data_IF_349441087709
#
_entry.id   IF_349441087709
#
_cell.length_a   1.000
_cell.length_b   1.000
_cell.length_c   1.000
_cell.angle_alpha   90.00
_cell.angle_beta   90.00
_cell.angle_gamma   90.00
#
_symmetry.space_group_name_H-M   'P 1'
#
loop_
_entity.id
_entity.type
_entity.pdbx_description
1 polymer ?
#
# COMPACT_ATOMS: atom_id res chain seq x y z
N UNK A 1 -44.58 -19.01 -10.87
CA UNK A 1 -43.36 -19.59 -10.14
C UNK A 1 -42.39 -19.27 -11.55
N UNK A 2 -42.75 -18.90 -12.72
CA UNK A 2 -41.50 -19.04 -13.27
C UNK A 2 -40.61 -17.56 -12.99
N UNK A 3 -41.38 -16.67 -13.47
CA UNK A 3 -41.43 -15.02 -13.34
C UNK A 3 -40.02 -14.76 -12.37
N UNK A 4 -40.27 -15.37 -11.19
CA UNK A 4 -39.50 -15.15 -10.46
C UNK A 4 -38.07 -15.99 -9.70
N UNK A 5 -38.05 -17.28 -10.84
CA UNK A 5 -36.69 -18.00 -11.33
C UNK A 5 -35.76 -16.63 -12.39
N UNK A 6 -36.66 -16.04 -13.50
CA UNK A 6 -35.85 -14.98 -14.12
C UNK A 6 -35.01 -14.22 -13.70
N UNK A 7 -35.65 -13.49 -12.91
CA UNK A 7 -35.70 -12.14 -11.44
C UNK A 7 -34.39 -12.84 -10.48
N UNK A 8 -34.28 -13.69 -10.47
CA UNK A 8 -33.36 -14.24 -9.49
C UNK A 8 -31.80 -14.65 -10.34
N UNK A 9 -32.14 -15.05 -11.64
CA UNK A 9 -31.08 -15.22 -12.71
C UNK A 9 -30.53 -14.02 -13.16
N UNK A 10 -31.18 -13.05 -13.31
CA UNK A 10 -30.56 -11.67 -14.05
C UNK A 10 -29.67 -11.02 -12.56
N UNK A 11 -30.20 -11.18 -11.39
CA UNK A 11 -30.00 -10.32 -10.56
C UNK A 11 -27.92 -11.18 -9.60
N UNK A 12 -28.12 -12.32 -9.85
CA UNK A 12 -26.80 -13.16 -9.97
C UNK A 12 -25.89 -12.95 -11.24
N UNK A 13 -26.41 -13.23 -12.14
CA UNK A 13 -25.69 -12.59 -13.31
C UNK A 13 -25.03 -10.82 -13.29
N UNK A 14 -25.76 -10.32 -12.80
CA UNK A 14 -25.43 -8.76 -12.38
C UNK A 14 -24.33 -8.52 -11.42
N UNK A 15 -24.19 -10.04 -10.22
CA UNK A 15 -23.73 -9.71 -9.63
C UNK A 15 -22.22 -9.63 -9.75
N UNK A 16 -22.37 -10.80 -10.47
CA UNK A 16 -20.86 -11.86 -11.15
C UNK A 16 -20.07 -10.55 -12.08
N UNK A 17 -20.67 -9.61 -12.88
CA UNK A 17 -20.21 -9.26 -13.48
C UNK A 17 -19.38 -7.81 -13.41
N UNK A 18 -19.75 -6.39 -11.65
CA UNK A 18 -19.50 -5.63 -11.49
C UNK A 18 -18.31 -5.81 -10.78
N UNK A 19 -17.51 -6.79 -10.18
CA UNK A 19 -16.57 -6.93 -9.40
C UNK A 19 -15.12 -7.42 -10.28
N UNK A 20 -15.69 -7.98 -11.55
CA UNK A 20 -14.92 -8.54 -12.59
C UNK A 20 -14.36 -7.29 -13.96
N UNK A 21 -15.64 -6.24 -13.73
CA UNK A 21 -15.36 -5.31 -14.41
C UNK A 21 -15.08 -4.27 -14.04
N UNK A 22 -14.91 -3.98 -12.74
CA UNK A 22 -14.34 -2.91 -11.66
C UNK A 22 -12.63 -3.23 -11.63
N UNK A 23 -12.38 -4.71 -11.68
CA UNK A 23 -11.07 -5.32 -11.88
C UNK A 23 -10.38 -4.77 -13.34
N UNK A 24 -11.26 -5.44 -14.15
CA UNK A 24 -11.01 -5.15 -15.93
C UNK A 24 -10.51 -3.91 -15.87
N UNK A 25 -11.55 -2.58 -15.33
CA UNK A 25 -10.86 -1.37 -15.71
C UNK A 25 -9.73 -0.90 -14.86
N UNK A 26 -9.46 -1.09 -13.67
CA UNK A 26 -8.46 -0.87 -13.16
C UNK A 26 -7.13 -1.66 -13.64
N UNK A 27 -6.83 -2.95 -13.98
CA UNK A 27 -6.03 -3.58 -14.72
C UNK A 27 -5.73 -2.76 -16.29
N UNK A 28 -7.25 -2.31 -16.70
CA UNK A 28 -6.70 -1.54 -18.04
C UNK A 28 -6.48 -0.46 -17.99
N UNK A 29 -6.20 0.27 -16.77
CA UNK A 29 -5.83 1.94 -16.66
C UNK A 29 -4.09 1.39 -16.42
N UNK A 30 -3.18 2.18 -17.28
CA UNK A 30 -1.60 1.65 -16.99
C UNK A 30 -1.59 2.65 -15.72
N UNK A 31 -1.58 3.81 -15.51
CA UNK A 31 -1.53 4.59 -14.24
C UNK A 31 -1.84 3.62 -13.07
N UNK A 32 -3.02 3.47 -13.06
CA UNK A 32 -3.38 2.83 -11.64
C UNK A 32 -2.68 1.63 -11.67
N UNK A 33 -1.96 0.65 -12.59
CA UNK A 33 -1.87 -0.17 -12.45
C UNK A 33 -0.03 -0.26 -12.07
N UNK A 34 0.42 1.17 -12.69
CA UNK A 34 1.82 1.43 -12.41
C UNK A 34 2.09 1.66 -10.93
N UNK A 35 1.07 2.57 -10.41
CA UNK A 35 0.61 2.83 -8.68
C UNK A 35 0.91 1.48 -8.42
N UNK A 36 0.01 0.79 -8.76
CA UNK A 36 -0.48 -0.85 -7.85
C UNK A 36 1.22 -1.04 -7.90
N UNK A 37 2.21 -1.86 -8.95
CA UNK A 37 3.12 -2.48 -9.54
C UNK A 37 4.33 -1.88 -8.53
N UNK A 38 3.95 -0.40 -8.18
CA UNK A 38 5.47 0.20 -7.52
C UNK A 38 5.10 0.19 -5.87
N UNK A 39 3.88 0.15 -5.44
CA UNK A 39 3.66 0.19 -4.18
C UNK A 39 4.11 -1.76 -3.66
N UNK A 40 3.56 -2.59 -4.86
CA UNK A 40 3.61 -3.65 -4.59
C UNK A 40 5.65 -4.15 -4.13
N UNK A 41 6.09 -3.63 -5.34
CA UNK A 41 7.36 -3.91 -5.04
C UNK A 41 7.86 -2.95 -3.93
N UNK A 42 7.39 -1.97 -3.46
CA UNK A 42 8.12 -1.18 -2.22
C UNK A 42 8.12 -2.58 -0.85
N UNK A 43 6.71 -3.06 -1.05
CA UNK A 43 6.31 -3.58 -0.02
C UNK A 43 6.90 -4.95 0.09
N UNK A 44 7.13 -5.34 -1.08
CA UNK A 44 8.01 -6.61 -0.83
C UNK A 44 9.19 -6.87 -0.68
N UNK A 45 9.69 -5.62 -1.13
CA UNK A 45 11.72 -5.01 -1.01
C UNK A 45 11.24 -4.54 0.50
N UNK A 46 10.52 -4.06 0.97
CA UNK A 46 10.88 -3.96 2.66
C UNK A 46 10.61 -5.06 3.80
N UNK A 47 9.59 -5.77 3.17
CA UNK A 47 9.76 -6.88 4.31
C UNK A 47 11.17 -8.08 3.49
N UNK A 48 11.46 -7.96 2.72
CA UNK A 48 11.92 -9.19 2.35
C UNK A 48 13.85 -8.53 2.56
N UNK A 49 13.86 -6.96 2.12
CA UNK A 49 15.28 -6.55 1.98
C UNK A 49 15.77 -6.50 2.95
N UNK A 50 15.53 -6.52 4.33
CA UNK A 50 16.21 -6.24 5.60
C UNK A 50 17.26 -8.04 5.66
N UNK A 51 16.32 -9.51 5.15
CA UNK A 51 16.74 -10.55 4.41
C UNK A 51 17.98 -10.96 4.16
N UNK A 52 17.68 -9.83 2.91
CA UNK A 52 18.79 -10.11 1.62
C UNK A 52 20.26 -9.91 2.32
N UNK A 53 20.45 -9.16 3.25
CA UNK A 53 21.76 -9.05 3.77
C UNK A 53 21.94 -9.37 4.91
N UNK A 54 23.48 -10.01 5.43
CA UNK A 54 23.37 -10.47 6.36
C UNK A 54 23.91 -9.62 7.24
N UNK A 55 23.63 -8.13 7.41
CA UNK A 55 24.13 -7.38 8.11
C UNK A 55 22.56 -6.49 9.20
N UNK A 56 22.50 -6.39 9.95
CA UNK A 56 21.50 -5.82 10.57
C UNK A 56 21.34 -4.07 10.45
N UNK A 57 20.36 -3.46 10.27
CA UNK A 57 20.78 -2.32 10.56
C UNK A 57 21.25 -1.12 11.27
N UNK A 58 21.42 -1.99 12.23
CA UNK A 58 21.93 -1.46 13.59
C UNK A 58 23.55 -1.58 13.77
N UNK A 59 24.05 -2.31 12.83
CA UNK A 59 25.12 -3.22 13.28
C UNK A 59 26.29 -2.42 13.10
N UNK A 60 27.13 -1.83 13.66
CA UNK A 60 28.12 -1.17 13.92
C UNK A 60 29.64 -1.10 12.98
N UNK A 61 30.08 -1.78 12.31
CA UNK A 61 31.53 -1.85 11.82
C UNK A 61 31.97 -0.61 11.68
N UNK A 62 33.25 -0.37 12.74
CA UNK A 62 33.93 0.81 12.67
C UNK A 62 35.20 0.88 11.74
N UNK A 63 35.49 -0.35 11.11
CA UNK A 63 36.18 -0.59 9.94
C UNK A 63 35.87 -0.45 9.03
N UNK A 64 34.55 -0.59 8.69
CA UNK A 64 33.88 -0.28 7.52
C UNK A 64 33.27 0.78 6.67
N UNK A 65 33.49 1.68 7.55
CA UNK A 65 33.43 3.65 7.32
C UNK A 65 33.56 4.18 6.01
N UNK A 66 32.37 4.64 5.58
CA UNK A 66 32.15 5.34 4.43
C UNK A 66 32.36 4.75 3.33
N UNK A 67 32.55 2.94 3.32
CA UNK A 67 33.14 2.10 1.80
C UNK A 67 32.03 2.69 0.54
N UNK A 68 32.79 2.83 -0.36
CA UNK A 68 32.07 2.70 -1.38
C UNK A 68 30.97 1.58 -1.82
N UNK A 69 30.03 1.39 -2.88
CA UNK A 69 29.05 0.42 -3.25
C UNK A 69 30.23 -1.33 -3.41
N UNK A 70 29.87 -2.14 -2.85
CA UNK A 70 30.23 -3.40 -2.92
C UNK A 70 29.77 -4.48 -2.69
N UNK A 71 30.10 -6.06 -3.23
CA UNK A 71 29.72 -7.23 -3.37
C UNK A 71 29.12 -7.22 -1.64
N UNK A 72 29.48 -6.57 -1.02
CA UNK A 72 29.36 -7.12 0.49
C UNK A 72 28.42 -6.41 1.18
N UNK A 73 28.53 -4.97 0.56
CA UNK A 73 27.98 -3.71 0.92
C UNK A 73 26.94 -3.24 -0.53
N UNK A 74 25.47 -3.67 -1.07
CA UNK A 74 25.09 -3.13 -1.71
C UNK A 74 25.38 -1.60 -2.38
N UNK A 75 25.06 -0.78 -1.22
CA UNK A 75 24.51 0.36 -1.41
C UNK A 75 25.66 1.51 -0.56
N UNK A 76 26.61 0.23 0.21
CA UNK A 76 27.91 1.02 0.96
C UNK A 76 27.44 1.39 1.96
N UNK A 77 28.00 1.96 2.87
CA UNK A 77 28.70 1.78 4.63
C UNK A 77 28.10 3.45 5.25
N UNK A 78 27.30 3.84 5.78
CA UNK A 78 27.41 5.01 6.30
C UNK A 78 28.76 5.80 6.95
N UNK A 79 28.60 6.73 7.82
CA UNK A 79 29.87 7.53 8.49
C UNK A 79 29.69 6.83 9.62
N UNK A 80 28.69 5.65 10.50
CA UNK A 80 29.06 4.84 11.07
C UNK A 80 29.56 3.84 11.12
N UNK A 81 29.80 3.23 9.89
CA UNK A 81 30.03 1.85 9.24
C UNK A 81 28.53 1.00 9.24
N UNK A 82 27.68 1.35 8.72
CA UNK A 82 26.07 0.66 9.21
C UNK A 82 26.19 0.44 7.23
N UNK A 83 25.12 -0.62 7.13
CA UNK A 83 25.25 -0.93 5.79
C UNK A 83 23.92 -0.03 5.64
N UNK A 84 23.46 1.08 4.15
CA UNK A 84 22.72 1.50 3.88
C UNK A 84 21.56 0.84 3.17
N UNK A 85 21.96 -0.46 2.83
CA UNK A 85 20.71 -1.21 1.79
C UNK A 85 19.80 -1.52 3.22
N UNK A 86 20.70 -2.12 4.25
CA UNK A 86 19.63 -2.66 5.29
C UNK A 86 18.56 -1.87 5.62
N UNK A 87 19.14 -0.40 6.15
CA UNK A 87 18.32 0.58 6.44
C UNK A 87 17.64 0.96 5.82
N UNK A 88 17.83 1.85 4.47
CA UNK A 88 16.47 1.71 3.43
C UNK A 88 15.01 1.06 3.74
N UNK A 89 15.39 -0.29 3.66
CA UNK A 89 14.35 -1.28 3.95
C UNK A 89 13.87 -1.19 5.28
N UNK A 90 14.56 -1.39 6.16
CA UNK A 90 13.63 -1.15 7.72
C UNK A 90 13.30 0.22 7.84
N UNK A 91 14.03 1.65 6.85
CA UNK A 91 13.27 2.96 6.93
C UNK A 91 11.39 2.52 6.26
N UNK A 92 11.95 1.77 5.14
CA UNK A 92 10.35 1.53 3.92
C UNK A 92 9.70 0.93 4.77
N UNK A 93 9.62 -0.37 6.22
CA UNK A 93 9.40 -0.70 7.20
C UNK A 93 8.09 0.29 8.08
N UNK A 94 8.77 1.02 8.35
CA UNK A 94 8.01 2.26 9.26
C UNK A 94 7.74 3.35 8.49
N UNK A 95 7.99 3.44 7.26
CA UNK A 95 7.30 4.60 6.32
C UNK A 95 5.66 3.78 5.74
N UNK A 96 5.72 2.31 5.48
CA UNK A 96 5.00 1.54 5.41
C UNK A 96 3.21 1.64 6.41
N UNK A 97 4.00 1.87 7.67
CA UNK A 97 3.16 1.77 8.96
C UNK A 97 2.40 3.29 8.88
N UNK A 98 3.79 4.02 8.89
CA UNK A 98 2.97 5.25 8.79
C UNK A 98 2.00 5.84 8.44
N UNK A 99 1.96 5.38 6.47
CA UNK A 99 1.29 5.82 5.72
C UNK A 99 -0.16 5.07 5.80
N UNK A 100 0.14 3.69 6.16
CA UNK A 100 -1.24 2.68 6.92
C UNK A 100 -1.61 3.43 8.20
N UNK A 101 -1.75 3.71 8.97
CA UNK A 101 -1.82 4.34 10.30
C UNK A 101 -2.86 5.77 9.87
N UNK A 102 -1.80 6.99 8.71
CA UNK A 102 -2.33 7.82 8.19
C UNK A 102 -3.72 8.25 7.62
N UNK A 103 -3.94 6.58 6.50
CA UNK A 103 -4.99 6.53 5.62
C UNK A 103 -6.02 5.96 6.75
N UNK A 104 -5.58 5.24 7.55
CA UNK A 104 -6.60 4.74 8.51
C UNK A 104 -7.95 5.84 9.32
N UNK A 105 -6.73 6.91 9.43
CA UNK A 105 -7.62 8.24 10.35
C UNK A 105 -7.89 9.33 9.41
N UNK A 106 -7.56 9.01 7.92
CA UNK A 106 -7.80 10.11 6.80
C UNK A 106 -9.78 9.80 6.86
N UNK A 107 -9.50 8.05 6.48
CA UNK A 107 -10.80 7.48 6.20
C UNK A 107 -11.44 7.58 7.06
N UNK A 108 -11.56 7.74 8.85
CA UNK A 108 -11.96 7.73 10.27
C UNK A 108 -12.62 9.32 10.13
N UNK A 109 -11.38 10.01 10.01
CA UNK A 109 -11.93 11.77 10.18
C UNK A 109 -13.07 11.70 8.88
N UNK A 110 -13.00 11.51 7.77
CA UNK A 110 -13.73 11.58 6.13
C UNK A 110 -14.97 10.86 6.70
N UNK A 111 -15.10 10.07 6.99
CA UNK A 111 -15.90 9.20 7.49
C UNK A 111 -17.49 10.11 8.11
N UNK A 112 -16.95 10.79 9.52
CA UNK A 112 -17.22 11.22 10.77
C UNK A 112 -17.23 12.91 9.42
N UNK A 113 -17.00 13.63 9.08
CA UNK A 113 -17.50 14.78 8.66
C UNK A 113 -18.18 14.57 6.80
N UNK A 114 -17.77 13.42 6.35
CA UNK A 114 -18.65 13.28 5.87
C UNK A 114 -20.35 12.80 5.48
N UNK A 115 -20.35 12.00 7.09
CA UNK A 115 -21.37 11.49 7.64
C UNK A 115 -22.12 13.14 7.87
N UNK A 116 -21.56 13.54 8.72
CA UNK A 116 -22.38 14.76 9.48
C UNK A 116 -22.97 15.58 8.73
N UNK A 117 -22.13 16.06 7.43
CA UNK A 117 -22.31 16.71 6.63
C UNK A 117 -23.50 16.42 5.27
N UNK A 118 -23.69 15.08 5.31
CA UNK A 118 -24.51 14.28 4.38
C UNK A 118 -25.97 14.48 5.33
N UNK A 119 -25.61 14.81 6.88
CA UNK A 119 -26.80 14.19 7.54
C UNK A 119 -27.73 15.80 7.42
N UNK A 120 -26.94 17.12 7.97
CA UNK A 120 -27.24 18.26 7.57
C UNK A 120 -28.11 18.73 6.45
N UNK A 121 -27.33 18.13 5.48
CA UNK A 121 -27.50 18.65 4.34
C UNK A 121 -28.98 18.15 3.49
N UNK A 122 -28.85 17.16 4.29
CA UNK A 122 -30.45 15.27 3.48
C UNK A 122 -31.45 16.27 4.31
N UNK A 123 -31.23 17.19 5.87
CA UNK A 123 -32.53 17.61 6.30
C UNK A 123 -32.82 18.56 5.52
N UNK A 124 -32.40 19.61 5.01
CA UNK A 124 -33.29 20.67 4.29
C UNK A 124 -33.33 20.01 2.95
N UNK A 125 -33.55 19.24 2.55
CA UNK A 125 -34.00 18.64 0.97
C UNK A 125 -35.59 18.60 1.25
N UNK A 126 -36.03 18.59 2.34
CA UNK A 126 -37.61 18.13 2.32
C UNK A 126 -38.64 19.33 3.30
N UNK A 127 -38.34 20.25 3.17
CA UNK A 127 -38.71 21.76 2.85
C UNK A 127 -39.01 22.25 2.10
#
# INVERSE_FOLDING_TARGET
MKRKKELTINKDQQKISRKKEVFRKFVSNPIAVLGSVTLLLIIVFSLVGESLTPFTASEQVKEATNLPPSSEHWFGTDDLGRDIWARTWAGGKISLTVGLVAAALDIGLGVLIGGFSGYVRGRKFYL
#
